data_IF_676464164866
#
_entry.id   IF_676464164866
#
_cell.length_a   1.000
_cell.length_b   1.000
_cell.length_c   1.000
_cell.angle_alpha   90.00
_cell.angle_beta   90.00
_cell.angle_gamma   90.00
#
_symmetry.space_group_name_H-M   'P 1'
#
loop_
_entity.id
_entity.type
_entity.pdbx_description
1 polymer ?
#
# COMPACT_ATOMS: atom_id res chain seq x y z
N UNK A 1 18.86 -14.62 14.66
CA UNK A 1 18.02 -13.36 13.57
C UNK A 1 17.25 -12.52 14.96
N UNK A 2 17.08 -11.53 14.80
CA UNK A 2 16.24 -10.25 16.28
C UNK A 2 15.37 -10.58 15.50
N UNK A 3 14.24 -10.50 16.49
CA UNK A 3 12.61 -10.44 15.92
C UNK A 3 12.10 -9.00 15.60
N UNK A 4 13.12 -8.28 15.68
CA UNK A 4 12.72 -6.91 14.98
C UNK A 4 12.99 -7.04 13.38
N UNK A 5 14.47 -7.90 13.27
CA UNK A 5 14.43 -8.03 12.03
C UNK A 5 13.46 -9.01 11.27
N UNK A 6 13.21 -10.10 11.82
CA UNK A 6 11.97 -11.08 10.98
C UNK A 6 10.86 -10.39 10.43
N UNK A 7 9.93 -9.21 11.82
CA UNK A 7 9.25 -8.51 11.09
C UNK A 7 9.38 -7.60 10.02
N UNK A 8 10.58 -6.94 10.02
CA UNK A 8 10.76 -6.10 8.72
C UNK A 8 11.12 -6.93 7.71
N UNK A 9 11.39 -8.07 7.76
CA UNK A 9 11.40 -8.86 7.12
C UNK A 9 9.68 -9.08 5.81
N UNK A 10 8.69 -9.97 7.40
CA UNK A 10 7.56 -9.74 7.02
C UNK A 10 6.97 -8.83 5.96
N UNK A 11 7.63 -7.60 6.90
CA UNK A 11 6.64 -6.38 6.36
C UNK A 11 6.99 -6.02 4.73
N UNK A 12 8.41 -6.41 4.36
CA UNK A 12 8.58 -6.13 3.35
C UNK A 12 8.14 -6.91 2.26
N UNK A 13 7.81 -8.21 2.98
CA UNK A 13 7.03 -9.24 2.07
C UNK A 13 5.41 -8.72 1.70
N UNK A 14 5.03 -7.97 2.83
CA UNK A 14 3.64 -7.79 2.91
C UNK A 14 3.46 -6.28 1.92
N UNK A 15 4.70 -5.55 1.93
CA UNK A 15 4.38 -4.22 1.53
C UNK A 15 4.83 -4.46 -0.05
N UNK A 16 5.52 -5.62 -0.82
CA UNK A 16 5.74 -5.76 -2.13
C UNK A 16 4.54 -5.75 -2.89
N UNK A 17 3.57 -6.74 -2.61
CA UNK A 17 2.49 -7.17 -3.51
C UNK A 17 1.76 -5.63 -3.59
N UNK A 18 1.57 -5.17 -2.48
CA UNK A 18 0.77 -3.97 -2.36
C UNK A 18 1.77 -2.46 -3.31
N UNK A 19 3.21 -2.85 -3.22
CA UNK A 19 3.79 -1.75 -4.41
C UNK A 19 3.94 -2.17 -5.27
N UNK A 20 3.78 -3.42 -5.82
CA UNK A 20 3.30 -3.63 -7.45
C UNK A 20 2.14 -3.16 -7.96
N UNK A 21 0.89 -3.40 -7.42
CA UNK A 21 -0.09 -3.05 -7.47
C UNK A 21 -0.40 -1.49 -7.28
N UNK A 22 0.44 -0.50 -6.64
CA UNK A 22 0.05 0.44 -6.75
C UNK A 22 0.54 1.29 -8.06
N UNK A 23 2.00 0.90 -8.41
CA UNK A 23 2.89 1.09 -9.69
C UNK A 23 2.20 0.73 -10.71
N UNK A 24 1.84 -0.19 -10.50
CA UNK A 24 0.99 -1.13 -11.98
C UNK A 24 -0.29 0.19 -11.88
N UNK A 25 -1.18 0.91 -10.71
CA UNK A 25 -2.45 1.59 -11.06
C UNK A 25 -1.78 3.07 -11.58
N UNK A 26 -0.63 2.88 -10.92
CA UNK A 26 -0.29 4.58 -11.07
C UNK A 26 0.28 4.70 -12.74
N UNK A 27 0.85 3.77 -12.88
CA UNK A 27 0.68 4.22 -14.76
C UNK A 27 0.25 3.90 -15.95
N UNK A 28 -1.02 3.72 -15.11
CA UNK A 28 -2.49 3.59 -16.39
C UNK A 28 -2.87 4.38 -16.38
N UNK A 29 -3.08 4.68 -17.56
CA UNK A 29 -3.78 6.28 -18.09
C UNK A 29 -5.17 5.93 -17.13
N UNK A 30 -6.02 6.90 -17.17
CA UNK A 30 -7.45 7.09 -16.42
C UNK A 30 -8.42 6.48 -17.81
N UNK A 31 -9.38 5.98 -17.09
CA UNK A 31 -10.28 5.53 -17.85
C UNK A 31 -11.21 6.95 -18.61
N UNK A 32 -11.65 6.03 -19.67
CA UNK A 32 -12.63 7.22 -20.66
C UNK A 32 -13.94 7.50 -20.27
N UNK A 33 -14.08 8.43 -18.99
CA UNK A 33 -14.88 9.15 -18.17
C UNK A 33 -15.15 10.24 -18.47
N UNK A 34 -16.16 11.03 -17.87
CA UNK A 34 -16.32 12.57 -17.66
C UNK A 34 -14.91 12.80 -17.06
N UNK A 35 -14.56 14.50 -17.00
CA UNK A 35 -13.97 14.88 -16.32
C UNK A 35 -13.91 14.99 -14.85
N UNK A 36 -14.94 14.28 -14.10
CA UNK A 36 -15.24 14.50 -12.78
C UNK A 36 -15.00 13.20 -12.15
N UNK A 37 -14.98 11.75 -13.22
CA UNK A 37 -14.45 10.66 -12.84
C UNK A 37 -13.02 10.58 -13.22
N UNK A 38 -12.38 11.16 -14.27
CA UNK A 38 -10.53 11.01 -14.23
C UNK A 38 -10.38 11.67 -13.28
N UNK A 39 -10.79 13.11 -12.34
CA UNK A 39 -10.46 13.19 -10.83
C UNK A 39 -10.24 12.14 -9.98
N UNK A 40 -11.74 11.49 -9.49
CA UNK A 40 -11.97 10.50 -8.72
C UNK A 40 -10.89 9.51 -8.85
N UNK A 41 -10.56 9.39 -10.09
CA UNK A 41 -9.81 8.15 -10.40
C UNK A 41 -8.00 8.40 -10.02
N UNK A 42 -7.99 9.85 -10.33
CA UNK A 42 -6.07 10.13 -9.93
C UNK A 42 -6.45 10.77 -7.73
N UNK A 43 -6.97 11.19 -7.62
CA UNK A 43 -7.33 11.23 -6.19
C UNK A 43 -7.06 9.77 -5.75
N UNK A 44 -8.28 8.66 -6.31
CA UNK A 44 -7.50 7.37 -5.54
C UNK A 44 -5.84 6.94 -5.94
N UNK A 45 -5.56 6.66 -6.88
CA UNK A 45 -4.51 6.62 -7.23
C UNK A 45 -3.23 7.16 -6.56
N UNK A 46 -3.63 8.68 -6.24
CA UNK A 46 -2.83 9.24 -5.56
C UNK A 46 -2.91 8.89 -3.77
N UNK A 47 -3.96 8.37 -3.03
CA UNK A 47 -4.28 8.00 -1.94
C UNK A 47 -3.72 6.19 -1.39
N UNK A 48 -3.56 5.49 -2.62
CA UNK A 48 -2.87 4.18 -2.61
C UNK A 48 -1.42 4.51 -2.50
N UNK A 49 -1.19 5.67 -3.46
CA UNK A 49 0.40 5.87 -3.67
C UNK A 49 0.95 6.15 -1.96
N UNK A 50 0.30 7.04 -1.46
CA UNK A 50 0.54 8.23 -0.17
C UNK A 50 0.32 6.83 1.16
N UNK A 51 -0.87 5.95 1.28
CA UNK A 51 -0.61 4.73 1.90
C UNK A 51 0.47 3.98 1.43
N UNK A 52 1.09 3.90 0.66
CA UNK A 52 2.49 2.99 0.31
C UNK A 52 3.71 3.83 1.10
N UNK A 53 3.27 4.96 0.89
CA UNK A 53 4.59 5.75 1.32
C UNK A 53 4.69 5.68 3.34
N UNK A 54 3.66 5.33 3.50
CA UNK A 54 2.94 5.66 5.20
C UNK A 54 3.48 4.34 5.30
N UNK A 55 3.04 3.61 5.18
CA UNK A 55 3.45 2.03 5.60
C UNK A 55 5.28 1.67 5.20
N UNK A 56 6.07 2.22 4.33
CA UNK A 56 7.53 2.09 3.86
C UNK A 56 8.03 3.59 5.45
N UNK A 57 7.86 4.11 5.26
CA UNK A 57 8.05 4.94 6.76
C UNK A 57 7.84 3.82 7.90
N UNK A 58 6.89 3.70 8.09
CA UNK A 58 6.89 2.97 9.67
C UNK A 58 7.43 1.87 9.50
N UNK A 59 7.67 0.92 8.47
CA UNK A 59 8.60 0.08 8.40
C UNK A 59 9.81 0.51 8.69
N UNK A 60 10.42 1.96 8.23
CA UNK A 60 11.87 1.78 8.19
C UNK A 60 12.09 1.97 9.17
N UNK A 61 11.22 2.44 10.45
CA UNK A 61 11.60 3.30 11.66
C UNK A 61 12.27 1.95 13.02
N UNK A 62 12.88 2.27 13.64
CA UNK A 62 13.32 1.24 14.60
C UNK A 62 12.47 0.65 15.61
N UNK A 63 11.76 0.65 15.95
CA UNK A 63 10.48 1.03 16.86
C UNK A 63 10.21 -0.72 16.63
N UNK A 64 9.93 -0.88 17.33
CA UNK A 64 8.96 -2.83 17.40
C UNK A 64 7.20 -2.28 17.04
N UNK A 65 6.57 -1.10 17.85
CA UNK A 65 5.71 -0.93 17.73
C UNK A 65 5.29 0.17 16.30
N UNK A 66 6.23 0.54 16.05
CA UNK A 66 5.98 1.07 13.95
C UNK A 66 6.10 -0.46 13.13
N UNK A 67 6.79 -1.54 13.46
CA UNK A 67 6.54 -2.81 12.71
C UNK A 67 5.14 -3.41 12.70
N UNK A 68 4.92 -3.30 13.61
CA UNK A 68 3.52 -3.53 14.11
C UNK A 68 2.42 -2.88 13.78
N UNK A 69 2.33 -1.70 13.80
CA UNK A 69 1.88 -1.02 12.52
C UNK A 69 1.88 -1.31 11.24
N UNK A 70 2.65 -1.39 10.80
CA UNK A 70 2.96 -1.79 9.41
C UNK A 70 2.84 -2.31 9.13
N UNK A 71 2.80 -3.74 10.02
CA UNK A 71 2.02 -5.09 9.53
C UNK A 71 0.72 -4.73 9.18
N UNK A 72 0.16 -4.42 9.93
CA UNK A 72 -1.58 -4.15 10.54
C UNK A 72 -1.94 -3.72 8.68
N UNK A 73 -1.74 -2.71 9.08
CA UNK A 73 -1.72 -1.72 8.21
C UNK A 73 -1.54 -2.21 6.77
N UNK A 74 -0.59 -2.91 6.32
CA UNK A 74 -0.24 -4.14 4.96
C UNK A 74 -0.76 -4.74 4.51
N UNK A 75 -1.84 -5.61 5.87
CA UNK A 75 -2.56 -6.60 5.58
C UNK A 75 -3.94 -6.26 5.40
N UNK A 76 -4.60 -4.95 6.36
CA UNK A 76 -5.46 -4.06 5.47
C UNK A 76 -5.67 -3.90 4.21
N UNK A 77 -4.63 -3.35 3.83
CA UNK A 77 -4.36 -2.59 2.41
C UNK A 77 -4.72 -3.83 1.47
N UNK A 78 -3.89 -5.00 1.58
CA UNK A 78 -3.86 -5.95 0.81
C UNK A 78 -5.60 -6.55 0.83
N UNK A 79 -5.85 -6.65 1.96
CA UNK A 79 -7.73 -7.09 1.81
C UNK A 79 -8.39 -6.09 1.43
N UNK A 80 -7.76 -4.77 1.36
CA UNK A 80 -8.57 -3.60 0.77
C UNK A 80 -8.80 -3.59 -0.88
N UNK A 81 -7.18 -4.00 -1.75
CA UNK A 81 -7.41 -4.39 -2.64
C UNK A 81 -8.15 -5.55 -3.29
N UNK A 82 -7.93 -6.64 -2.46
CA UNK A 82 -8.65 -7.95 -2.63
C UNK A 82 -10.12 -7.68 -3.00
N UNK A 83 -10.50 -6.50 -1.58
CA UNK A 83 -11.87 -6.31 -1.75
C UNK A 83 -12.50 -5.72 -2.47
N UNK A 84 -11.58 -4.74 -3.41
CA UNK A 84 -11.74 -4.01 -4.66
C UNK A 84 -11.79 -5.08 -5.75
N UNK A 85 -10.95 -5.66 -5.90
CA UNK A 85 -10.49 -6.41 -7.39
C UNK A 85 -12.24 -7.89 -7.32
N UNK A 86 -12.78 -7.87 -6.22
CA UNK A 86 -13.58 -8.74 -6.19
C UNK A 86 -15.09 -8.15 -6.43
N UNK A 87 -15.68 -6.68 -5.52
CA UNK A 87 -16.66 -6.21 -5.99
C UNK A 87 -16.35 -5.11 -6.44
#
# INVERSE_FOLDING_TARGET
>A
MSTIKIITLINWLLISPYGFYVLYYLFQANGSTDAAGQGMESAVKGVFFFLLLGVIGLNLLPYLWTKILASLLAILLLLLVYYIRTH
#
